data_IF_718816587893
#
_entry.id   IF_718816587893
#
_cell.length_a   1.000
_cell.length_b   1.000
_cell.length_c   1.000
_cell.angle_alpha   90.00
_cell.angle_beta   90.00
_cell.angle_gamma   90.00
#
_symmetry.space_group_name_H-M   'P 1'
#
loop_
_entity.id
_entity.type
_entity.pdbx_description
1 polymer ?
#
# COMPACT_ATOMS: atom_id res chain seq x y z
N UNK A 1 -3.68 25.79 9.88
CA UNK A 1 -2.39 24.46 9.80
C UNK A 1 -3.04 24.86 7.93
N UNK A 2 -2.02 24.40 7.44
CA UNK A 2 -1.93 24.36 5.93
C UNK A 2 -2.12 23.05 5.59
N UNK A 3 -2.81 22.48 4.07
CA UNK A 3 -3.07 21.40 3.83
C UNK A 3 -2.03 20.98 3.45
N UNK A 4 -1.71 19.09 3.65
CA UNK A 4 -0.48 18.18 2.72
C UNK A 4 -0.98 18.16 1.69
N UNK A 5 -0.63 18.25 0.47
CA UNK A 5 -0.49 18.12 -0.55
C UNK A 5 0.61 17.16 -0.99
N UNK A 6 0.13 15.73 -2.02
CA UNK A 6 0.90 14.74 -2.24
C UNK A 6 0.63 14.12 -3.87
N UNK A 7 1.79 14.23 -4.73
CA UNK A 7 1.79 14.00 -5.62
C UNK A 7 1.39 12.19 -6.14
N UNK A 8 1.73 11.62 -5.37
CA UNK A 8 1.26 9.84 -5.72
C UNK A 8 0.50 9.09 -4.33
N UNK A 9 -0.48 8.78 -4.30
CA UNK A 9 -1.36 7.72 -3.15
C UNK A 9 -0.88 6.63 -3.13
N UNK A 10 -0.67 5.62 -2.62
CA UNK A 10 -0.47 4.30 -2.41
C UNK A 10 -1.34 3.84 -1.59
N UNK A 11 -2.15 2.78 -2.12
CA UNK A 11 -2.93 2.19 -1.00
C UNK A 11 -2.44 0.71 -1.21
N UNK A 12 -2.17 -0.19 0.03
CA UNK A 12 -1.53 -1.32 0.14
C UNK A 12 -2.93 -2.28 1.10
N UNK A 13 -3.46 -3.41 0.78
CA UNK A 13 -3.98 -4.32 1.16
C UNK A 13 -2.98 -5.01 1.40
N UNK A 14 -3.64 -5.01 2.99
CA UNK A 14 -2.29 -6.53 4.19
C UNK A 14 -3.33 -6.60 4.76
N UNK A 15 -3.06 -7.82 5.46
CA UNK A 15 -3.48 -8.37 6.88
C UNK A 15 -3.07 -7.54 7.91
N UNK A 16 -4.42 -7.21 8.55
CA UNK A 16 -4.40 -6.19 9.75
C UNK A 16 -4.92 -7.10 11.00
N UNK A 17 -4.61 -7.36 11.86
CA UNK A 17 -5.10 -8.68 12.72
C UNK A 17 -5.22 -8.40 14.07
N UNK A 18 -6.00 -7.67 15.01
CA UNK A 18 -5.97 -8.20 16.42
C UNK A 18 -7.02 -7.56 17.02
N UNK A 19 -7.29 -7.62 18.16
CA UNK A 19 -6.64 -7.37 19.17
C UNK A 19 -5.23 -8.55 19.39
N UNK A 20 -3.95 -8.45 19.70
CA UNK A 20 -3.07 -9.77 19.71
C UNK A 20 -2.49 -9.72 21.22
N UNK A 21 -3.02 -8.64 21.67
CA UNK A 21 -2.52 -8.91 23.16
C UNK A 21 -3.73 -8.31 24.14
N UNK A 22 -4.39 -8.16 25.46
CA UNK A 22 -4.52 -7.81 26.79
C UNK A 22 -4.93 -5.88 26.41
N UNK A 23 -3.84 -5.42 25.68
CA UNK A 23 -3.46 -4.22 25.31
C UNK A 23 -4.38 -3.63 24.48
N UNK A 24 -4.66 -4.47 23.12
CA UNK A 24 -5.46 -3.87 22.01
C UNK A 24 -4.98 -3.67 20.98
N UNK A 25 -3.27 -4.33 21.15
CA UNK A 25 -2.37 -4.00 20.05
C UNK A 25 -2.68 -4.60 18.50
N UNK A 26 -2.77 -3.87 17.44
CA UNK A 26 -2.65 -4.50 16.43
C UNK A 26 -1.48 -4.91 15.51
N UNK A 27 -1.21 -6.33 15.12
CA UNK A 27 -0.58 -7.19 13.88
C UNK A 27 -0.79 -6.27 12.84
N UNK A 28 0.14 -5.75 11.74
CA UNK A 28 0.07 -5.24 10.61
C UNK A 28 1.06 -5.88 9.67
N UNK A 29 1.22 -6.52 8.62
CA UNK A 29 1.79 -7.19 8.14
C UNK A 29 2.71 -6.64 6.76
N UNK A 30 3.93 -6.49 7.14
CA UNK A 30 4.27 -5.54 6.09
C UNK A 30 5.30 -6.18 5.15
N UNK A 31 5.60 -7.79 5.18
CA UNK A 31 6.38 -8.43 4.08
C UNK A 31 5.22 -9.42 3.39
N UNK A 32 5.59 -9.79 2.14
CA UNK A 32 4.74 -10.74 1.66
C UNK A 32 5.78 -10.41 -0.21
N UNK A 33 4.89 -11.55 -0.78
CA UNK A 33 5.15 -11.65 -2.08
C UNK A 33 3.87 -10.87 -3.02
N UNK A 34 3.92 -10.76 -4.54
CA UNK A 34 2.94 -10.12 -5.04
C UNK A 34 1.65 -10.77 -5.04
N UNK A 35 1.65 -12.16 -4.85
CA UNK A 35 0.51 -12.93 -5.12
C UNK A 35 -0.28 -12.35 -3.91
N UNK A 36 -0.13 -12.17 -2.58
CA UNK A 36 -0.43 -11.78 -1.32
C UNK A 36 -0.65 -10.28 -0.73
N UNK A 37 -0.33 -9.29 -1.97
CA UNK A 37 -0.03 -7.98 -1.72
C UNK A 37 -1.00 -7.24 -3.14
N UNK A 38 -1.91 -7.01 -2.22
CA UNK A 38 -2.80 -5.95 -3.32
C UNK A 38 -2.66 -4.58 -3.13
N UNK A 39 -2.56 -3.50 -4.11
CA UNK A 39 -2.45 -2.36 -4.39
C UNK A 39 -2.88 -1.59 -5.50
N UNK A 40 -3.03 -0.28 -4.91
CA UNK A 40 -3.78 1.44 -5.61
C UNK A 40 -3.22 1.97 -5.69
N UNK A 41 -3.36 2.35 -7.37
CA UNK A 41 -1.64 3.56 -7.21
C UNK A 41 -2.62 4.84 -7.64
N UNK A 42 -2.57 5.59 -7.05
CA UNK A 42 -3.44 7.29 -7.48
C UNK A 42 -2.58 8.02 -7.55
N UNK A 43 -2.10 8.57 -8.79
CA UNK A 43 -1.56 9.75 -9.50
C UNK A 43 -2.42 10.32 -10.51
N UNK A 44 -2.18 11.78 -10.57
CA UNK A 44 -2.91 12.10 -11.88
C UNK A 44 -4.00 12.10 -12.26
N UNK A 45 -4.98 11.75 -11.04
CA UNK A 45 -6.78 11.35 -11.57
C UNK A 45 -6.45 10.18 -11.79
N UNK A 46 -5.47 9.21 -11.99
CA UNK A 46 -5.74 8.03 -12.47
C UNK A 46 -5.46 6.74 -11.36
N UNK A 47 -6.15 5.52 -11.50
CA UNK A 47 -5.63 4.69 -10.72
C UNK A 47 -5.51 3.44 -11.10
N UNK A 48 -3.97 2.83 -11.03
CA UNK A 48 -3.44 2.19 -11.90
C UNK A 48 -3.43 0.68 -10.55
N UNK A 49 -4.30 -0.67 -10.97
CA UNK A 49 -4.25 -1.43 -9.86
C UNK A 49 -2.87 -2.56 -9.91
N UNK A 50 -2.79 -3.49 -9.01
CA UNK A 50 -1.36 -4.13 -8.87
C UNK A 50 -1.17 -4.19 -7.64
N UNK A 51 0.19 -5.05 -7.54
CA UNK A 51 0.23 -5.68 -6.29
C UNK A 51 1.57 -4.74 -5.66
N UNK A 52 2.28 -5.47 -4.11
CA UNK A 52 3.30 -4.94 -3.45
C UNK A 52 3.74 -6.67 -3.55
N UNK A 53 5.43 -6.47 -2.75
CA UNK A 53 6.33 -7.21 -2.65
C UNK A 53 7.36 -6.85 -1.68
N UNK A 54 7.67 -7.03 -0.71
CA UNK A 54 8.84 -6.83 0.07
C UNK A 54 8.75 -8.42 1.06
N UNK A 55 10.52 -9.15 0.28
CA UNK A 55 10.95 -9.98 1.00
C UNK A 55 11.32 -9.97 2.47
N UNK A 56 11.93 -9.15 2.81
CA UNK A 56 12.30 -9.11 4.32
C UNK A 56 11.80 -7.39 4.83
N UNK A 57 12.07 -7.07 6.22
CA UNK A 57 11.65 -6.07 6.93
C UNK A 57 13.27 -4.77 6.57
N UNK A 58 14.03 -5.46 5.81
CA UNK A 58 15.35 -4.73 5.31
C UNK A 58 15.21 -4.55 4.10
N UNK A 59 14.42 -4.95 3.44
CA UNK A 59 14.05 -4.71 1.94
C UNK A 59 13.27 -3.47 1.18
N UNK A 60 13.41 -3.07 0.14
CA UNK A 60 12.55 -1.70 0.34
C UNK A 60 10.87 -2.47 -0.37
N UNK A 61 9.77 -1.88 -0.29
CA UNK A 61 8.85 -2.36 -0.81
C UNK A 61 8.92 -2.49 -2.47
N UNK A 62 8.94 -3.20 -3.41
CA UNK A 62 8.44 -3.16 -5.21
C UNK A 62 6.89 -3.04 -5.06
N UNK A 63 6.14 -1.99 -6.07
CA UNK A 63 5.44 -2.37 -6.52
C UNK A 63 4.98 -2.30 -8.10
N UNK A 64 3.91 -3.25 -8.29
CA UNK A 64 3.78 -3.55 -9.84
C UNK A 64 2.57 -3.52 -10.20
N UNK A 65 2.34 -3.02 -11.44
CA UNK A 65 0.66 -3.15 -12.15
C UNK A 65 0.27 -5.23 -12.21
N UNK A 66 -0.95 -4.81 -13.00
CA UNK A 66 -1.60 -5.85 -13.05
C UNK A 66 -0.93 -7.08 -14.20
N UNK A 67 0.26 -6.47 -14.97
CA UNK A 67 0.58 -7.02 -16.08
C UNK A 67 2.88 -7.56 -15.44
N UNK A 68 2.57 -6.72 -14.43
CA UNK A 68 4.01 -7.29 -13.40
C UNK A 68 5.33 -6.11 -13.58
N UNK A 69 4.82 -4.98 -14.46
CA UNK A 69 5.36 -4.21 -14.65
C UNK A 69 5.86 -2.94 -13.78
N UNK A 70 7.18 -2.92 -13.15
CA UNK A 70 7.21 -1.55 -12.40
C UNK A 70 6.43 -0.60 -12.44
N UNK A 71 5.79 -0.33 -10.98
CA UNK A 71 5.21 1.19 -11.15
C UNK A 71 5.93 2.38 -11.36
N UNK A 72 5.67 3.19 -12.11
CA UNK A 72 6.59 4.72 -12.14
C UNK A 72 5.78 5.84 -11.71
N UNK A 73 6.01 6.49 -10.44
CA UNK A 73 5.97 7.18 -9.76
C UNK A 73 5.70 8.58 -10.23
N UNK A 74 5.30 9.39 -10.01
CA UNK A 74 5.40 10.88 -10.31
C UNK A 74 6.36 11.55 -8.92
N UNK A 75 7.74 12.44 -9.82
CA UNK A 75 8.17 12.96 -8.62
C UNK A 75 8.10 13.79 -7.89
N UNK A 76 8.06 13.91 -6.52
CA UNK A 76 7.62 14.69 -5.35
C UNK A 76 7.29 13.48 -4.12
N UNK A 77 6.34 13.92 -3.57
CA UNK A 77 5.92 13.36 -2.12
C UNK A 77 4.69 11.99 -2.38
N UNK A 78 5.14 11.01 -1.99
CA UNK A 78 4.10 10.13 -1.59
C UNK A 78 3.84 9.28 -0.49
N UNK A 79 2.46 9.50 -0.49
CA UNK A 79 1.85 9.19 0.53
C UNK A 79 1.19 6.97 0.55
N UNK A 80 1.74 7.05 1.67
CA UNK A 80 1.18 5.14 1.81
C UNK A 80 0.15 4.96 2.98
N UNK A 81 -0.85 4.39 2.77
CA UNK A 81 -2.23 3.94 3.28
C UNK A 81 -1.82 2.35 3.69
N UNK A 82 -1.88 1.91 4.55
CA UNK A 82 -2.44 0.41 4.59
C UNK A 82 -3.74 0.41 5.11
N UNK A 83 -4.55 -0.76 4.58
CA UNK A 83 -5.72 -1.01 4.93
C UNK A 83 -6.38 -2.46 5.00
N UNK A 84 -6.68 -3.47 5.77
CA UNK A 84 -7.31 -4.61 5.58
C UNK A 84 -7.58 -5.51 4.49
N UNK A 85 -8.70 -4.53 4.10
CA UNK A 85 -9.81 -5.30 2.83
C UNK A 85 -9.94 -3.56 1.84
N UNK A 86 -10.70 -3.92 0.54
CA UNK A 86 -10.50 -3.36 -0.28
C UNK A 86 -11.99 -2.45 -0.15
N UNK A 87 -12.92 -3.02 0.96
CA UNK A 87 -14.12 -2.55 1.08
C UNK A 87 -14.00 -1.26 1.86
N UNK A 88 -12.88 -1.06 2.31
CA UNK A 88 -12.19 0.31 2.86
C UNK A 88 -12.08 1.57 1.77
N UNK A 89 -11.50 0.82 0.29
CA UNK A 89 -11.67 1.53 -0.68
C UNK A 89 -12.37 1.82 -1.64
N UNK A 90 -12.61 3.15 -1.47
CA UNK A 90 -13.59 4.22 -2.26
C UNK A 90 -13.29 5.30 -3.30
N UNK A 91 -13.39 5.18 -5.15
CA UNK A 91 -12.54 6.22 -5.77
C UNK A 91 -13.80 5.95 -7.08
#
# INVERSE_FOLDING_TARGET
GKQIAVNNVIVMITDIEGPIDEWGHMAVRTTGTSDIGKAFFFMDGNVIEGTWERTSAFDPFKYKDDDGNIILFNRGSTWVALIQDTNRLTY
#
